data_IF_042558023584
#
_entry.id   IF_042558023584
#
_cell.length_a   1.000
_cell.length_b   1.000
_cell.length_c   1.000
_cell.angle_alpha   90.00
_cell.angle_beta   90.00
_cell.angle_gamma   90.00
#
_symmetry.space_group_name_H-M   'P 1'
#
loop_
_entity.id
_entity.type
_entity.pdbx_description
1 polymer ?
#
# COMPACT_ATOMS: atom_id res chain seq x y z
N UNK A 1 -11.50 19.39 24.80
CA UNK A 1 -13.28 19.95 25.35
C UNK A 1 -13.53 20.90 24.73
N UNK A 2 -13.09 21.97 23.58
CA UNK A 2 -14.25 23.17 23.37
C UNK A 2 -15.27 23.28 22.45
N UNK A 3 -14.99 22.13 21.58
CA UNK A 3 -15.94 22.24 20.34
C UNK A 3 -17.75 21.44 21.35
N UNK A 4 -17.22 20.25 22.20
CA UNK A 4 -18.30 19.58 23.38
C UNK A 4 -19.12 20.82 24.06
N UNK A 5 -18.50 21.98 24.34
CA UNK A 5 -18.84 23.03 25.05
C UNK A 5 -19.77 24.00 23.97
N UNK A 6 -19.34 24.10 22.74
CA UNK A 6 -19.68 24.84 21.56
C UNK A 6 -21.15 24.19 21.17
N UNK A 7 -20.91 22.11 20.74
CA UNK A 7 -22.03 21.92 20.80
C UNK A 7 -23.36 21.73 21.44
N UNK A 8 -22.54 22.02 23.02
CA UNK A 8 -23.82 21.52 24.26
C UNK A 8 -24.60 23.02 24.49
N UNK A 9 -24.10 24.50 24.04
CA UNK A 9 -24.59 25.24 24.36
C UNK A 9 -25.51 25.83 23.06
N UNK A 10 -25.37 24.71 21.82
CA UNK A 10 -26.69 25.37 20.27
C UNK A 10 -27.86 24.02 20.89
N UNK A 11 -27.80 22.63 21.35
CA UNK A 11 -28.59 21.95 21.72
C UNK A 11 -28.44 20.50 22.36
N UNK A 12 -29.14 20.23 23.19
CA UNK A 12 -29.20 18.58 23.96
C UNK A 12 -29.15 17.66 22.82
N UNK A 13 -28.37 16.90 23.32
CA UNK A 13 -27.72 15.63 22.24
C UNK A 13 -28.43 14.93 21.75
N UNK A 14 -27.96 14.54 20.15
CA UNK A 14 -28.47 13.01 20.07
C UNK A 14 -26.70 12.79 18.75
N UNK A 15 -26.05 11.94 19.81
CA UNK A 15 -25.11 11.35 19.30
C UNK A 15 -25.47 10.50 18.02
N UNK A 16 -24.80 10.56 16.60
CA UNK A 16 -24.17 10.30 15.50
C UNK A 16 -23.56 11.37 14.56
N UNK A 17 -22.36 10.52 13.90
CA UNK A 17 -21.72 11.67 13.07
C UNK A 17 -22.56 12.11 12.22
N UNK A 18 -23.64 13.32 11.99
CA UNK A 18 -24.62 13.53 10.97
C UNK A 18 -23.79 14.32 10.61
N UNK A 19 -24.69 15.33 9.39
CA UNK A 19 -24.38 16.54 8.74
C UNK A 19 -24.78 17.90 9.27
N UNK A 20 -25.43 17.48 10.11
CA UNK A 20 -25.81 18.47 10.89
C UNK A 20 -24.79 18.88 12.15
N UNK A 21 -23.66 18.12 12.60
CA UNK A 21 -22.47 18.29 12.93
C UNK A 21 -21.23 18.87 12.67
N UNK A 22 -21.37 18.35 11.03
CA UNK A 22 -20.64 18.95 9.75
C UNK A 22 -20.26 20.22 10.05
N UNK A 23 -22.10 20.84 9.64
CA UNK A 23 -22.45 22.33 9.69
C UNK A 23 -22.17 23.17 11.53
N UNK A 24 -21.92 22.43 12.56
CA UNK A 24 -22.09 23.08 13.55
C UNK A 24 -20.42 23.10 13.76
N UNK A 25 -19.56 21.57 13.53
CA UNK A 25 -18.30 22.82 13.19
C UNK A 25 -17.70 23.03 12.08
N UNK A 26 -18.29 23.62 11.39
CA UNK A 26 -17.73 24.62 10.12
C UNK A 26 -18.56 25.76 10.52
N UNK A 27 -19.60 26.10 11.02
CA UNK A 27 -19.83 27.31 11.79
C UNK A 27 -18.91 28.09 13.15
N UNK A 28 -18.43 26.56 13.77
CA UNK A 28 -17.75 26.98 14.82
C UNK A 28 -16.20 27.28 14.57
N UNK A 29 -15.63 26.70 13.51
CA UNK A 29 -13.99 27.25 13.07
C UNK A 29 -14.56 28.80 12.16
N UNK A 30 -15.55 29.03 11.39
CA UNK A 30 -15.58 29.95 10.93
C UNK A 30 -16.24 31.93 12.14
N UNK A 31 -16.63 31.45 13.39
CA UNK A 31 -16.49 32.03 13.84
C UNK A 31 -15.25 32.07 15.44
N UNK A 32 -15.14 31.17 14.81
CA UNK A 32 -13.42 31.09 15.41
C UNK A 32 -12.16 32.05 15.65
N UNK A 33 -12.19 33.04 16.41
CA UNK A 33 -10.92 33.78 16.04
C UNK A 33 -9.32 33.69 15.84
N UNK A 34 -9.28 32.17 16.22
CA UNK A 34 -7.94 31.78 15.76
C UNK A 34 -8.26 30.74 14.48
N UNK A 35 -9.10 30.84 13.62
CA UNK A 35 -8.69 30.36 12.37
C UNK A 35 -7.94 29.75 11.40
N UNK A 36 -6.35 30.61 11.74
CA UNK A 36 -4.94 30.23 11.37
C UNK A 36 -4.58 29.02 11.50
N UNK A 37 -4.96 28.76 12.87
CA UNK A 37 -4.58 27.52 13.52
C UNK A 37 -4.90 25.87 13.30
N UNK A 38 -6.01 26.33 12.63
CA UNK A 38 -7.09 25.11 12.06
C UNK A 38 -6.49 25.05 10.46
N UNK A 39 -5.79 25.97 9.81
CA UNK A 39 -5.59 25.71 8.51
C UNK A 39 -4.70 24.60 8.26
N UNK A 40 -5.03 23.94 6.99
CA UNK A 40 -4.31 22.50 6.45
C UNK A 40 -2.89 22.88 6.03
N UNK A 41 -2.21 22.70 6.97
CA UNK A 41 -0.68 22.52 6.18
C UNK A 41 -0.37 22.20 5.55
N UNK A 42 -0.44 21.87 4.07
CA UNK A 42 -0.06 21.42 3.24
C UNK A 42 0.83 20.68 2.48
N UNK A 43 1.68 20.92 3.07
CA UNK A 43 2.88 19.26 3.67
C UNK A 43 2.49 18.39 4.47
N UNK A 44 1.67 18.34 5.45
CA UNK A 44 0.94 17.16 6.50
C UNK A 44 0.09 16.69 5.46
N UNK A 45 -0.76 17.13 4.74
CA UNK A 45 -1.59 16.86 3.65
C UNK A 45 -0.81 15.82 2.93
N UNK A 46 0.07 16.52 2.40
CA UNK A 46 1.04 15.63 1.03
C UNK A 46 0.92 14.44 1.64
N UNK A 47 2.30 14.46 2.87
CA UNK A 47 2.80 13.80 3.53
C UNK A 47 1.96 12.49 3.78
N UNK A 48 1.01 12.45 4.19
CA UNK A 48 -0.47 11.36 4.51
C UNK A 48 -0.79 10.82 3.16
N UNK A 49 -0.84 11.44 1.85
CA UNK A 49 -1.39 11.12 1.04
C UNK A 49 -0.42 9.92 0.38
N UNK A 50 1.40 10.46 0.04
CA UNK A 50 2.52 9.41 0.19
C UNK A 50 2.43 8.07 1.14
N UNK A 51 2.08 8.47 2.61
CA UNK A 51 2.10 7.17 3.52
C UNK A 51 1.08 6.20 3.15
N UNK A 52 -0.12 7.14 2.76
CA UNK A 52 -1.06 6.09 1.98
C UNK A 52 -0.40 5.07 0.93
N UNK A 53 -0.17 6.26 0.25
CA UNK A 53 0.26 5.32 -0.98
C UNK A 53 1.38 4.50 -1.28
N UNK A 54 2.66 4.91 -0.27
CA UNK A 54 3.37 3.98 0.21
C UNK A 54 2.71 2.41 0.60
N UNK A 55 1.98 2.76 1.85
CA UNK A 55 1.70 1.22 2.60
C UNK A 55 0.58 1.02 1.88
N UNK A 56 -0.35 1.00 0.36
CA UNK A 56 -0.48 0.15 -0.70
C UNK A 56 -0.04 -0.09 -1.70
N UNK A 57 1.35 0.17 -1.79
CA UNK A 57 2.62 -0.27 -3.24
C UNK A 57 2.88 -1.50 -2.14
N UNK A 58 3.21 -1.40 -0.56
CA UNK A 58 3.80 -2.05 -0.02
C UNK A 58 2.97 -3.46 0.29
N UNK A 59 1.59 -3.65 0.55
CA UNK A 59 0.88 -4.52 0.14
C UNK A 59 0.59 -5.28 -1.20
N UNK A 60 0.30 -4.84 -2.25
CA UNK A 60 0.18 -4.96 -3.91
C UNK A 60 1.67 -5.59 -3.40
N UNK A 61 3.40 -5.09 -3.23
CA UNK A 61 4.04 -6.07 -3.22
C UNK A 61 4.14 -7.24 -2.69
N UNK A 62 3.68 -7.71 -1.48
CA UNK A 62 3.01 -8.64 -0.81
C UNK A 62 2.22 -9.79 -1.64
N UNK A 63 1.38 -9.07 -1.90
CA UNK A 63 -0.01 -9.77 -2.94
C UNK A 63 0.97 -10.65 -3.87
N UNK A 64 1.45 -9.74 -4.90
CA UNK A 64 2.50 -10.46 -6.19
C UNK A 64 3.46 -11.47 -5.52
N UNK A 65 4.01 -11.05 -4.16
CA UNK A 65 5.22 -11.78 -3.76
C UNK A 65 4.21 -13.61 -3.64
N UNK A 66 3.37 -13.21 -2.96
CA UNK A 66 2.59 -14.86 -2.52
C UNK A 66 1.87 -15.64 -4.15
N UNK A 67 1.29 -14.38 -4.61
CA UNK A 67 1.21 -14.72 -6.03
C UNK A 67 2.26 -15.58 -7.42
N UNK A 68 3.47 -14.70 -6.87
CA UNK A 68 4.50 -15.47 -7.68
C UNK A 68 5.63 -17.17 -7.08
N UNK A 69 5.36 -16.72 -5.65
CA UNK A 69 5.23 -18.05 -5.29
C UNK A 69 4.32 -19.07 -5.38
N UNK A 70 3.29 -18.67 -5.59
CA UNK A 70 2.00 -19.95 -6.07
C UNK A 70 2.43 -20.51 -7.64
N UNK A 71 2.70 -19.55 -8.46
CA UNK A 71 2.93 -19.78 -9.88
C UNK A 71 3.99 -20.85 -9.99
N UNK A 72 5.17 -19.80 -9.35
CA UNK A 72 6.17 -20.92 -9.25
C UNK A 72 6.20 -22.27 -8.53
N UNK A 73 5.13 -22.91 -7.61
CA UNK A 73 4.99 -24.01 -7.35
C UNK A 73 4.25 -25.21 -8.11
N UNK A 74 3.35 -24.41 -8.74
CA UNK A 74 2.39 -24.71 -9.82
C UNK A 74 3.62 -25.22 -11.47
N UNK A 75 4.41 -24.54 -11.63
CA UNK A 75 4.98 -24.55 -13.05
C UNK A 75 6.50 -25.25 -12.65
N UNK A 76 6.77 -25.22 -11.45
CA UNK A 76 8.48 -25.60 -11.07
C UNK A 76 8.41 -25.85 -10.04
N UNK A 77 7.70 -26.59 -9.55
CA UNK A 77 7.68 -27.13 -8.01
C UNK A 77 9.18 -27.52 -7.24
N UNK A 78 10.03 -28.10 -8.18
CA UNK A 78 11.24 -28.40 -7.50
C UNK A 78 12.19 -27.21 -7.40
N UNK A 79 11.96 -26.07 -7.89
CA UNK A 79 12.88 -24.88 -8.03
C UNK A 79 13.21 -24.49 -6.25
N UNK A 80 11.96 -24.61 -5.59
CA UNK A 80 12.71 -24.22 -4.35
C UNK A 80 13.70 -24.65 -3.55
N UNK A 81 14.08 -26.25 -4.22
CA UNK A 81 15.00 -26.98 -3.31
C UNK A 81 16.40 -26.58 -4.12
N UNK A 82 17.03 -25.65 -4.97
CA UNK A 82 17.50 -25.68 -6.01
C UNK A 82 18.08 -24.31 -5.77
N UNK A 83 17.13 -23.53 -6.04
CA UNK A 83 17.52 -21.91 -5.87
C UNK A 83 16.20 -21.00 -4.99
N UNK A 84 16.76 -19.76 -4.44
CA UNK A 84 15.74 -19.35 -3.69
C UNK A 84 14.94 -18.41 -4.88
N UNK A 85 13.48 -18.34 -4.28
CA UNK A 85 12.72 -17.93 -5.12
C UNK A 85 12.36 -17.03 -5.61
N UNK A 86 12.94 -15.88 -4.43
CA UNK A 86 13.15 -14.73 -4.64
C UNK A 86 14.58 -13.52 -4.84
N UNK A 87 15.33 -15.01 -5.22
CA UNK A 87 16.84 -14.60 -5.53
C UNK A 87 16.89 -13.31 -7.13
N UNK A 88 17.58 -12.38 -7.23
CA UNK A 88 17.86 -11.98 -8.35
C UNK A 88 18.20 -12.94 -9.51
N UNK A 89 18.68 -14.02 -8.96
CA UNK A 89 18.96 -15.17 -10.01
C UNK A 89 17.80 -15.77 -10.76
N UNK A 90 16.89 -16.36 -9.89
CA UNK A 90 15.74 -16.62 -10.21
C UNK A 90 14.68 -15.37 -11.03
N UNK A 91 14.65 -14.37 -10.89
CA UNK A 91 13.88 -13.22 -11.80
C UNK A 91 14.69 -13.09 -13.22
N UNK A 92 16.49 -13.29 -13.41
CA UNK A 92 16.47 -13.07 -14.37
C UNK A 92 16.40 -14.55 -15.04
N UNK A 93 16.35 -15.69 -14.93
CA UNK A 93 15.77 -16.84 -15.03
C UNK A 93 14.48 -16.83 -15.69
N UNK A 94 13.58 -16.30 -14.87
CA UNK A 94 12.04 -16.64 -15.64
C UNK A 94 11.79 -15.39 -16.06
N UNK A 95 12.85 -14.15 -16.27
CA UNK A 95 12.61 -13.14 -17.39
C UNK A 95 13.36 -13.58 -18.80
N UNK A 96 14.42 -14.59 -18.76
CA UNK A 96 14.53 -15.02 -20.29
C UNK A 96 13.88 -16.31 -20.21
N UNK A 97 13.43 -17.26 -19.55
CA UNK A 97 13.15 -18.58 -20.20
C UNK A 97 12.22 -18.69 -19.09
N UNK A 98 10.53 -18.16 -19.02
CA UNK A 98 9.31 -18.41 -18.47
C UNK A 98 8.81 -19.37 -18.36
N UNK A 99 9.07 -20.40 -19.18
CA UNK A 99 8.34 -21.51 -19.64
C UNK A 99 9.55 -22.61 -19.29
N UNK A 100 9.06 -23.88 -19.12
CA UNK A 100 9.95 -25.50 -19.10
C UNK A 100 10.61 -25.29 -19.97
N UNK A 101 9.97 -25.84 -21.50
CA UNK A 101 9.80 -25.87 -22.65
C UNK A 101 11.66 -25.02 -23.16
N UNK A 102 11.55 -23.84 -22.89
CA UNK A 102 12.43 -23.05 -23.69
C UNK A 102 13.52 -23.00 -22.41
N UNK A 103 13.69 -23.16 -21.48
CA UNK A 103 14.84 -23.96 -20.33
C UNK A 103 15.11 -25.02 -20.62
N UNK A 104 14.41 -26.16 -21.41
CA UNK A 104 15.07 -27.14 -21.84
C UNK A 104 15.81 -26.89 -23.27
N UNK A 105 15.11 -26.10 -23.95
CA UNK A 105 16.16 -25.59 -25.10
C UNK A 105 16.80 -24.99 -25.06
N UNK A 106 17.26 -23.86 -24.19
CA UNK A 106 18.57 -23.53 -23.80
C UNK A 106 19.49 -24.31 -23.56
N UNK A 107 19.32 -25.25 -22.72
CA UNK A 107 20.70 -25.91 -22.12
C UNK A 107 21.48 -25.88 -20.58
N UNK A 108 21.63 -26.93 -20.80
CA UNK A 108 22.41 -26.26 -18.45
C UNK A 108 23.47 -25.13 -18.53
N UNK A 109 24.05 -24.76 -19.38
CA UNK A 109 25.16 -24.41 -20.01
C UNK A 109 24.70 -22.73 -19.71
N UNK A 110 23.99 -22.52 -20.68
CA UNK A 110 23.15 -20.71 -20.32
C UNK A 110 22.33 -20.75 -19.51
N UNK A 111 21.58 -21.83 -18.36
CA UNK A 111 21.04 -21.10 -17.56
C UNK A 111 22.57 -20.60 -15.98
N UNK A 112 22.94 -21.73 -15.90
CA UNK A 112 24.57 -21.06 -15.24
C UNK A 112 25.03 -20.22 -15.61
N UNK A 113 25.25 -19.29 -16.90
CA UNK A 113 25.87 -18.08 -17.29
C UNK A 113 24.69 -16.57 -16.89
N UNK A 114 23.53 -16.75 -16.55
CA UNK A 114 22.94 -15.78 -15.99
C UNK A 114 23.47 -15.52 -14.76
N UNK A 115 24.44 -14.47 -14.77
CA UNK A 115 25.10 -14.16 -13.38
C UNK A 115 24.33 -13.31 -12.20
N UNK A 116 24.73 -13.35 -11.37
CA UNK A 116 23.78 -13.12 -10.13
C UNK A 116 24.03 -11.22 -10.19
#
# INVERSE_FOLDING_TARGET
MLIKKFAKSLSLRKTKTDKKDAHGIALKLLSDPNREQFQHNNRQVELKILTRHIHRLKKKQSDWKVQYTRCLDIIFPELDKIVGKHSEYTYQLLTRYPNPQKRIEAGFDKLIEIKH
#
